data_IF_102918603512
#
_entry.id   IF_102918603512
#
_cell.length_a   1.000
_cell.length_b   1.000
_cell.length_c   1.000
_cell.angle_alpha   90.00
_cell.angle_beta   90.00
_cell.angle_gamma   90.00
#
_symmetry.space_group_name_H-M   'P 1'
#
loop_
_entity.id
_entity.type
_entity.pdbx_description
1 polymer ?
#
# COMPACT_ATOMS: atom_id res chain seq x y z
N UNK A 1 -5.06 -30.62 -15.03
CA UNK A 1 -5.11 -29.51 -15.66
C UNK A 1 -4.65 -28.91 -15.05
N UNK A 2 -3.39 -28.00 -14.72
CA UNK A 2 -3.15 -27.05 -13.61
C UNK A 2 -3.80 -25.64 -14.06
N UNK A 3 -4.93 -25.03 -13.39
CA UNK A 3 -6.05 -24.04 -13.89
C UNK A 3 -4.90 -22.73 -13.26
N UNK A 4 -4.72 -22.23 -14.55
CA UNK A 4 -3.80 -21.03 -14.89
C UNK A 4 -2.85 -20.67 -13.58
N UNK A 5 -1.33 -20.79 -14.45
CA UNK A 5 -0.10 -20.75 -13.94
C UNK A 5 -0.14 -19.50 -13.18
N UNK A 6 0.06 -18.69 -14.09
CA UNK A 6 0.20 -16.79 -13.58
C UNK A 6 -0.98 -16.43 -12.05
N UNK A 7 -2.34 -17.14 -12.26
CA UNK A 7 -3.12 -16.87 -10.57
C UNK A 7 -2.39 -17.45 -9.68
N UNK A 8 -1.90 -18.79 -10.07
CA UNK A 8 -0.76 -19.14 -8.62
C UNK A 8 0.34 -18.55 -7.99
N UNK A 9 0.91 -18.03 -8.94
CA UNK A 9 2.28 -16.74 -8.87
C UNK A 9 1.54 -15.44 -8.24
N UNK A 10 0.31 -15.24 -8.63
CA UNK A 10 -0.36 -13.75 -7.95
C UNK A 10 -0.47 -14.43 -6.62
N UNK A 11 -1.31 -15.55 -6.31
CA UNK A 11 -1.52 -15.92 -4.74
C UNK A 11 -0.89 -16.56 -4.03
N UNK A 12 0.31 -16.42 -4.85
CA UNK A 12 1.95 -16.62 -3.86
C UNK A 12 2.30 -15.62 -3.63
N UNK A 13 2.50 -14.67 -4.30
CA UNK A 13 2.85 -12.93 -3.96
C UNK A 13 2.06 -12.80 -3.23
N UNK A 14 1.20 -12.97 -2.63
CA UNK A 14 -0.18 -11.69 -2.06
C UNK A 14 0.46 -12.90 -0.70
N UNK A 15 1.47 -13.91 -0.67
CA UNK A 15 2.36 -14.05 0.90
C UNK A 15 3.21 -13.18 1.63
N UNK A 16 3.45 -12.55 0.80
CA UNK A 16 4.66 -11.27 1.00
C UNK A 16 4.37 -10.42 1.38
N UNK A 17 3.04 -9.85 1.15
CA UNK A 17 2.69 -8.48 2.20
C UNK A 17 2.89 -8.55 3.06
N UNK A 18 3.06 -7.23 3.68
CA UNK A 18 3.55 -6.66 5.02
C UNK A 18 5.33 -6.81 5.40
N UNK A 19 5.80 -7.75 4.34
CA UNK A 19 7.20 -8.11 4.69
C UNK A 19 7.94 -7.48 3.88
N UNK A 20 7.63 -7.49 2.38
CA UNK A 20 8.46 -7.26 1.32
C UNK A 20 8.98 -5.63 1.30
N UNK A 21 7.83 -4.55 1.01
CA UNK A 21 8.73 -3.35 1.50
C UNK A 21 9.15 -3.13 1.55
N UNK A 22 10.61 -2.00 1.45
CA UNK A 22 10.43 -1.84 -0.08
C UNK A 22 10.33 -2.30 -1.33
N UNK A 23 10.67 -3.18 -1.46
CA UNK A 23 10.83 -4.88 -2.32
C UNK A 23 9.61 -4.69 -2.54
N UNK A 24 9.11 -5.05 -4.16
CA UNK A 24 8.09 -5.62 -4.52
C UNK A 24 7.36 -7.09 -3.87
N UNK A 25 6.04 -7.52 -3.95
CA UNK A 25 6.18 -8.74 -3.43
C UNK A 25 5.78 -9.28 -4.67
N UNK A 26 6.65 -10.15 -5.03
CA UNK A 26 6.63 -11.18 -6.26
C UNK A 26 6.37 -12.73 -6.37
N UNK A 27 5.96 -13.73 -7.24
CA UNK A 27 5.17 -14.58 -7.32
C UNK A 27 5.53 -15.55 -8.52
N UNK A 28 6.57 -16.91 -8.42
CA UNK A 28 6.75 -17.45 -9.31
C UNK A 28 6.55 -18.56 -9.21
N UNK A 29 6.06 -19.50 -10.36
CA UNK A 29 5.80 -20.92 -10.51
C UNK A 29 6.24 -21.12 -11.69
N UNK A 30 7.11 -22.91 -11.80
CA UNK A 30 7.99 -23.01 -12.74
C UNK A 30 6.97 -24.44 -13.53
N UNK A 31 6.42 -24.41 -14.84
CA UNK A 31 5.54 -25.39 -15.26
C UNK A 31 6.40 -25.77 -16.58
N UNK A 32 6.11 -27.62 -16.59
CA UNK A 32 6.41 -28.36 -18.18
C UNK A 32 4.73 -29.18 -18.30
N UNK A 33 5.17 -29.27 -19.43
CA UNK A 33 3.86 -30.08 -20.04
C UNK A 33 2.73 -30.12 -18.95
N UNK A 34 2.29 -29.01 -18.25
CA UNK A 34 1.23 -28.96 -17.89
C UNK A 34 1.11 -29.58 -15.90
N UNK A 35 2.62 -29.88 -16.14
CA UNK A 35 2.67 -30.08 -14.35
C UNK A 35 3.51 -28.93 -13.96
N UNK A 36 3.24 -28.75 -12.53
CA UNK A 36 4.09 -28.17 -11.75
C UNK A 36 5.46 -28.49 -11.24
N UNK A 37 6.59 -27.79 -11.86
CA UNK A 37 7.54 -27.92 -10.95
C UNK A 37 8.18 -27.71 -9.81
N UNK A 38 7.73 -26.00 -9.69
CA UNK A 38 8.13 -25.61 -8.30
C UNK A 38 7.68 -24.42 -8.22
N UNK A 39 7.50 -23.76 -6.74
CA UNK A 39 6.60 -22.18 -6.00
C UNK A 39 7.21 -21.46 -5.93
N UNK A 40 7.58 -20.61 -5.68
CA UNK A 40 8.18 -19.03 -4.86
C UNK A 40 7.80 -18.06 -5.02
N UNK A 41 7.66 -17.53 -3.94
CA UNK A 41 7.82 -15.85 -3.22
C UNK A 41 8.60 -15.20 -3.07
N UNK A 42 8.96 -13.90 -3.07
CA UNK A 42 9.74 -13.12 -2.02
C UNK A 42 9.14 -13.16 -0.89
N UNK A 43 9.79 -13.73 0.20
CA UNK A 43 9.36 -13.55 1.62
C UNK A 43 9.91 -12.45 2.40
N UNK A 44 10.43 -11.50 2.18
CA UNK A 44 10.97 -10.24 2.73
C UNK A 44 11.90 -9.73 2.33
N UNK A 45 12.08 -8.40 2.41
CA UNK A 45 13.05 -7.61 2.32
C UNK A 45 14.26 -8.07 2.56
N UNK A 46 15.52 -8.37 1.46
CA UNK A 46 16.78 -8.75 1.15
C UNK A 46 16.71 -10.59 0.98
N UNK A 47 15.78 -11.23 1.32
CA UNK A 47 15.52 -12.07 1.39
C UNK A 47 15.44 -12.65 0.05
N UNK A 48 15.86 -14.13 -0.57
CA UNK A 48 15.72 -14.53 -2.17
C UNK A 48 14.55 -14.39 -2.47
N UNK A 49 14.70 -13.60 -4.09
CA UNK A 49 13.45 -13.34 -5.19
C UNK A 49 12.77 -14.34 -5.36
N UNK A 50 11.57 -14.56 -6.13
CA UNK A 50 10.72 -15.53 -6.15
C UNK A 50 11.12 -16.58 -7.24
N UNK A 51 11.89 -16.10 -8.11
CA UNK A 51 12.39 -16.94 -9.12
C UNK A 51 13.45 -17.33 -8.28
N UNK A 52 14.07 -17.29 -7.76
CA UNK A 52 15.15 -18.14 -6.79
C UNK A 52 13.97 -19.47 -6.14
N UNK A 53 13.17 -18.89 -4.94
CA UNK A 53 12.69 -19.47 -4.26
C UNK A 53 11.88 -20.75 -5.31
N UNK A 54 11.53 -20.48 -6.45
CA UNK A 54 10.85 -21.68 -7.02
C UNK A 54 12.10 -22.50 -7.75
N UNK A 55 13.07 -22.35 -8.30
CA UNK A 55 13.95 -23.18 -8.98
C UNK A 55 14.46 -23.64 -7.51
N UNK A 56 14.82 -23.34 -6.48
CA UNK A 56 15.01 -24.10 -5.11
C UNK A 56 13.87 -25.11 -4.85
N UNK A 57 12.77 -24.64 -4.88
CA UNK A 57 11.51 -25.62 -4.74
C UNK A 57 11.58 -26.71 -5.54
N UNK A 58 11.82 -26.55 -7.11
CA UNK A 58 11.93 -27.59 -7.89
C UNK A 58 13.18 -28.89 -7.82
N UNK A 59 14.32 -27.91 -7.16
CA UNK A 59 15.55 -28.48 -6.54
C UNK A 59 15.49 -29.40 -5.72
N UNK A 60 14.68 -29.08 -4.84
CA UNK A 60 14.31 -30.10 -3.69
C UNK A 60 13.10 -31.37 -4.15
N UNK A 61 12.52 -31.07 -4.94
CA UNK A 61 11.93 -32.25 -5.27
C UNK A 61 12.31 -33.22 -6.68
N UNK A 62 13.67 -32.37 -7.03
CA UNK A 62 14.54 -33.15 -7.93
C UNK A 62 13.78 -33.27 -9.65
N UNK A 63 13.21 -32.32 -9.90
CA UNK A 63 12.78 -31.82 -10.96
C UNK A 63 13.82 -31.08 -12.07
N UNK A 64 14.19 -31.70 -12.96
CA UNK A 64 14.99 -30.84 -14.22
C UNK A 64 13.87 -29.85 -14.97
N UNK A 65 14.25 -28.64 -14.84
CA UNK A 65 13.93 -27.08 -15.35
C UNK A 65 14.15 -27.01 -16.56
N UNK A 66 15.58 -27.77 -17.54
CA UNK A 66 15.61 -27.77 -18.53
C UNK A 66 13.98 -27.54 -19.78
N UNK A 67 14.30 -26.74 -20.42
CA UNK A 67 12.58 -26.53 -21.55
C UNK A 67 11.28 -26.42 -20.35
N UNK A 68 11.56 -26.04 -19.52
CA UNK A 68 10.60 -25.51 -18.02
C UNK A 68 9.94 -23.79 -18.63
N UNK A 69 8.55 -23.48 -18.24
CA UNK A 69 8.20 -21.91 -18.79
C UNK A 69 8.45 -21.37 -17.40
N UNK A 70 8.44 -20.64 -17.08
CA UNK A 70 8.40 -19.24 -15.60
C UNK A 70 7.21 -18.41 -15.61
N UNK A 71 6.38 -18.43 -15.13
CA UNK A 71 5.21 -17.56 -14.73
C UNK A 71 5.68 -17.09 -13.35
N UNK A 72 6.21 -15.28 -13.47
CA UNK A 72 6.72 -14.88 -12.47
C UNK A 72 5.82 -13.54 -12.95
N UNK A 73 4.84 -12.70 -11.82
CA UNK A 73 4.27 -11.91 -11.65
C UNK A 73 5.07 -10.33 -11.81
N UNK A 74 6.52 -10.37 -12.06
CA UNK A 74 6.84 -9.26 -12.31
C UNK A 74 8.31 -9.55 -13.48
N UNK A 75 8.64 -8.52 -14.08
CA UNK A 75 10.00 -8.93 -14.43
C UNK A 75 11.17 -9.08 -13.86
N UNK A 76 11.82 -9.96 -14.12
CA UNK A 76 13.17 -10.91 -13.78
C UNK A 76 13.87 -9.55 -13.35
N UNK A 77 15.04 -9.88 -12.53
CA UNK A 77 15.58 -8.90 -12.32
C UNK A 77 17.21 -9.13 -13.38
N UNK A 78 17.73 -8.18 -13.26
CA UNK A 78 18.91 -8.13 -14.42
C UNK A 78 20.12 -7.62 -13.73
N UNK A 79 20.26 -6.83 -12.28
CA UNK A 79 21.21 -5.87 -12.01
C UNK A 79 22.17 -7.02 -10.74
N UNK A 80 23.06 -6.44 -10.54
CA UNK A 80 23.42 -7.15 -9.88
C UNK A 80 22.62 -6.26 -7.82
N UNK A 81 22.08 -6.62 -7.44
CA UNK A 81 21.82 -5.83 -5.94
C UNK A 81 22.47 -6.60 -4.59
N UNK A 82 21.47 -6.93 -3.63
CA UNK A 82 22.19 -7.83 -2.44
C UNK A 82 22.35 -9.23 -2.83
N UNK A 83 21.59 -9.75 -4.20
CA UNK A 83 21.38 -11.52 -4.68
C UNK A 83 21.91 -10.72 -6.48
N UNK A 84 22.52 -11.97 -6.61
CA UNK A 84 22.94 -12.12 -8.43
C UNK A 84 21.30 -11.84 -9.00
N UNK A 85 21.09 -11.42 -10.18
CA UNK A 85 20.30 -11.37 -11.37
C UNK A 85 19.69 -12.83 -11.44
N UNK A 86 18.36 -12.44 -11.32
CA UNK A 86 17.45 -13.68 -11.46
C UNK A 86 17.35 -14.51 -13.14
N UNK A 87 17.73 -13.56 -14.15
CA UNK A 87 17.83 -13.85 -15.58
C UNK A 87 18.96 -14.66 -15.40
N UNK A 88 20.07 -14.32 -14.97
CA UNK A 88 21.27 -15.47 -15.22
C UNK A 88 21.01 -16.50 -14.60
N UNK A 89 20.18 -16.59 -13.62
CA UNK A 89 19.84 -18.38 -12.65
C UNK A 89 18.93 -19.05 -13.94
N UNK A 90 18.11 -18.24 -14.29
CA UNK A 90 17.01 -18.80 -15.59
C UNK A 90 17.90 -19.11 -16.91
N UNK A 91 18.95 -18.93 -17.13
CA UNK A 91 19.51 -18.92 -17.79
C UNK A 91 20.58 -20.10 -17.73
N UNK A 92 21.05 -20.24 -16.95
CA UNK A 92 21.89 -21.63 -16.69
C UNK A 92 21.05 -22.50 -16.37
N UNK A 93 19.90 -22.52 -15.83
CA UNK A 93 18.75 -23.44 -15.98
C UNK A 93 17.99 -24.15 -17.28
N UNK A 94 18.43 -23.14 -18.53
CA UNK A 94 18.19 -23.62 -19.64
C UNK A 94 16.31 -23.77 -19.77
N UNK A 95 16.18 -22.89 -19.17
CA UNK A 95 14.72 -22.62 -19.28
C UNK A 95 14.07 -22.14 -20.72
N UNK A 96 13.42 -22.87 -21.03
CA UNK A 96 12.58 -22.47 -22.80
C UNK A 96 12.10 -21.08 -23.07
N UNK A 97 11.15 -20.58 -21.75
CA UNK A 97 10.12 -19.50 -22.31
C UNK A 97 9.84 -19.01 -20.54
N UNK A 98 9.39 -17.77 -20.48
CA UNK A 98 9.42 -16.60 -19.90
C UNK A 98 7.63 -16.00 -19.73
N UNK A 99 7.22 -15.93 -19.14
CA UNK A 99 5.93 -15.54 -18.80
C UNK A 99 5.69 -14.71 -18.05
N UNK A 100 5.89 -12.86 -17.82
CA UNK A 100 5.61 -11.55 -16.91
C UNK A 100 4.46 -11.17 -16.54
N UNK A 101 4.42 -10.87 -15.52
CA UNK A 101 2.64 -10.20 -14.90
C UNK A 101 3.17 -8.56 -15.45
N UNK A 102 3.87 -7.98 -15.52
CA UNK A 102 4.17 -7.09 -15.75
C UNK A 102 5.65 -6.07 -15.97
N UNK A 103 6.09 -4.72 -16.98
CA UNK A 103 7.40 -4.58 -16.54
C UNK A 103 7.74 -3.99 -15.45
N UNK A 104 9.19 -3.96 -15.43
CA UNK A 104 9.69 -3.64 -13.92
C UNK A 104 9.39 -1.84 -13.93
N UNK A 105 9.38 -0.95 -13.09
CA UNK A 105 9.55 1.01 -13.88
C UNK A 105 10.65 1.16 -13.49
N UNK A 106 11.43 0.26 -12.78
CA UNK A 106 12.68 0.88 -12.40
C UNK A 106 13.53 0.97 -13.47
N UNK A 107 13.76 2.14 -13.97
CA UNK A 107 14.84 2.41 -15.24
C UNK A 107 16.28 1.43 -15.28
N UNK A 108 16.85 0.82 -14.59
CA UNK A 108 17.52 0.43 -14.23
C UNK A 108 17.51 -1.13 -14.46
N UNK A 109 15.80 -1.65 -14.53
CA UNK A 109 15.43 -2.84 -14.98
C UNK A 109 14.74 -3.30 -15.81
N UNK A 110 14.00 -2.12 -15.80
CA UNK A 110 12.93 -1.84 -17.47
C UNK A 110 13.74 -2.35 -18.96
N UNK A 111 12.84 -3.48 -18.92
CA UNK A 111 12.99 -4.31 -20.25
C UNK A 111 14.13 -4.88 -20.92
N UNK A 112 15.46 -4.97 -19.24
CA UNK A 112 16.94 -5.42 -19.79
C UNK A 112 16.94 -6.52 -19.18
N UNK A 113 15.61 -7.14 -18.40
CA UNK A 113 15.97 -8.50 -17.54
C UNK A 113 15.25 -9.58 -18.46
N UNK A 114 13.99 -8.79 -19.89
CA UNK A 114 13.46 -9.52 -20.64
C UNK A 114 14.82 -9.91 -21.74
N UNK A 115 15.27 -8.38 -22.13
CA UNK A 115 16.31 -8.46 -23.35
C UNK A 115 17.65 -9.78 -22.94
N UNK A 116 17.98 -9.60 -21.86
CA UNK A 116 19.00 -10.96 -21.34
C UNK A 116 18.63 -12.02 -21.65
N UNK A 117 17.26 -12.06 -21.27
CA UNK A 117 16.74 -13.99 -21.27
C UNK A 117 16.67 -14.75 -23.36
N UNK A 118 16.29 -13.38 -23.86
CA UNK A 118 15.74 -13.03 -25.26
C UNK A 118 17.01 -13.56 -26.21
N UNK A 119 18.18 -12.91 -25.93
CA UNK A 119 19.55 -13.17 -26.07
C UNK A 119 20.02 -14.66 -25.96
N UNK A 120 19.52 -14.94 -25.19
CA UNK A 120 19.81 -16.56 -25.16
C UNK A 120 19.11 -17.61 -25.67
N UNK A 121 17.53 -16.91 -26.31
CA UNK A 121 16.51 -18.36 -27.20
C UNK A 121 15.81 -18.41 -26.04
N UNK A 122 15.51 -17.93 -24.93
CA UNK A 122 14.50 -17.94 -24.31
C UNK A 122 13.34 -17.37 -24.61
N UNK A 123 12.18 -17.80 -25.17
CA UNK A 123 11.06 -16.59 -25.16
C UNK A 123 10.54 -16.35 -23.99
N UNK A 124 10.01 -14.84 -24.48
CA UNK A 124 9.07 -14.08 -23.52
C UNK A 124 8.36 -13.42 -24.06
N UNK A 125 7.03 -13.47 -22.91
CA UNK A 125 5.75 -13.15 -23.54
C UNK A 125 4.86 -12.38 -22.16
N UNK A 126 4.41 -11.49 -22.56
CA UNK A 126 2.82 -10.65 -21.30
C UNK A 126 2.39 -11.77 -21.22
N UNK A 127 2.33 -11.50 -19.89
CA UNK A 127 1.00 -12.21 -19.41
C UNK A 127 -0.45 -11.27 -19.89
N UNK A 128 -1.55 -11.72 -20.28
CA UNK A 128 -2.91 -10.92 -20.42
C UNK A 128 -3.58 -10.24 -19.93
N UNK A 129 -3.36 -10.01 -18.47
CA UNK A 129 -3.90 -9.27 -17.21
C UNK A 129 -3.00 -9.07 -16.53
N UNK A 130 -2.06 -7.69 -16.80
CA UNK A 130 -0.78 -6.96 -16.83
C UNK A 130 -1.33 -6.31 -15.09
N UNK A 131 -2.64 -5.75 -15.22
CA UNK A 131 -3.35 -4.89 -14.23
C UNK A 131 -3.33 -5.71 -12.59
N UNK A 132 -4.05 -6.96 -13.09
CA UNK A 132 -3.90 -8.00 -11.50
C UNK A 132 -2.61 -8.30 -11.51
N UNK A 133 -1.45 -7.97 -11.93
CA UNK A 133 -0.17 -8.32 -11.38
C UNK A 133 0.43 -6.54 -10.95
N UNK A 134 0.20 -5.86 -11.34
CA UNK A 134 0.19 -4.62 -11.16
C UNK A 134 -0.24 -4.06 -9.63
N UNK A 135 -1.81 -4.26 -9.31
CA UNK A 135 -2.33 -4.74 -8.24
C UNK A 135 -1.70 -5.21 -6.91
N UNK A 136 -0.74 -5.96 -7.41
CA UNK A 136 0.13 -6.53 -6.10
C UNK A 136 0.62 -5.21 -5.08
N UNK A 137 1.15 -4.77 -5.73
CA UNK A 137 2.33 -4.11 -5.73
C UNK A 137 2.43 -2.59 -6.04
N UNK A 138 0.88 -1.73 -5.63
CA UNK A 138 0.63 -0.13 -6.02
C UNK A 138 1.41 0.75 -5.69
N UNK A 139 2.03 0.55 -3.92
CA UNK A 139 3.17 1.40 -3.83
C UNK A 139 5.08 1.40 -4.15
N UNK A 140 4.92 0.03 -4.86
CA UNK A 140 5.68 0.33 -5.28
C UNK A 140 5.92 0.78 -7.08
N UNK A 141 5.09 0.41 -7.66
CA UNK A 141 5.43 1.35 -8.86
C UNK A 141 4.68 2.60 -8.75
N UNK A 142 4.17 3.31 -7.64
CA UNK A 142 3.35 5.00 -7.02
C UNK A 142 5.07 5.26 -7.42
N UNK A 143 5.72 4.80 -6.06
CA UNK A 143 7.18 5.81 -6.17
C UNK A 143 8.00 5.74 -6.94
N UNK A 144 8.44 4.40 -8.14
CA UNK A 144 8.97 4.27 -8.76
C UNK A 144 8.88 5.30 -10.45
N UNK A 145 7.18 5.64 -10.22
CA UNK A 145 6.97 6.04 -11.41
C UNK A 145 6.82 7.63 -11.37
N UNK A 146 6.48 8.13 -9.88
CA UNK A 146 6.25 9.04 -9.72
C UNK A 146 6.62 9.77 -8.35
N UNK A 147 7.83 8.87 -7.25
CA UNK A 147 8.22 9.41 -6.72
C UNK A 147 7.42 9.93 -5.11
N UNK A 148 6.22 9.20 -5.04
CA UNK A 148 5.24 9.07 -4.30
C UNK A 148 4.75 7.85 -3.72
N UNK A 149 4.43 7.69 -2.37
CA UNK A 149 3.48 6.59 -2.03
C UNK A 149 1.92 6.01 -2.14
N UNK A 150 1.84 4.98 -2.50
CA UNK A 150 0.85 4.75 -2.62
C UNK A 150 -0.42 5.29 -1.62
N UNK A 151 -1.56 6.06 -1.68
CA UNK A 151 -2.56 6.54 -0.59
C UNK A 151 -3.59 6.11 -0.75
N UNK A 152 -3.91 4.98 0.20
CA UNK A 152 -5.64 4.17 0.57
C UNK A 152 -6.18 5.67 1.66
N UNK A 153 -7.42 5.94 1.40
CA UNK A 153 -8.42 6.68 1.96
C UNK A 153 -9.26 5.09 2.54
N UNK A 154 -9.29 4.69 4.17
CA UNK A 154 -10.27 4.10 4.66
C UNK A 154 -10.67 5.06 5.73
N UNK A 155 -11.80 4.72 4.85
CA UNK A 155 -13.46 6.11 5.46
C UNK A 155 -14.65 4.71 5.96
N UNK A 156 -14.55 4.78 7.32
CA UNK A 156 -16.11 4.09 7.88
C UNK A 156 -17.15 5.24 8.20
N UNK A 157 -18.01 4.94 7.77
CA UNK A 157 -19.52 5.74 7.49
C UNK A 157 -20.79 5.19 7.80
N UNK A 158 -21.38 5.52 7.95
CA UNK A 158 -23.06 5.28 7.89
C UNK A 158 -23.54 5.54 6.41
N UNK A 159 -24.53 4.86 5.91
CA UNK A 159 -24.89 5.16 4.82
C UNK A 159 -25.73 6.11 4.12
N UNK A 160 -25.50 7.49 5.12
CA UNK A 160 -25.83 8.73 4.59
C UNK A 160 -24.85 9.64 4.66
N UNK A 161 -23.31 8.52 4.96
CA UNK A 161 -22.75 9.49 4.58
C UNK A 161 -21.91 9.85 5.74
N UNK A 162 -21.69 9.76 6.92
CA UNK A 162 -21.62 10.52 8.44
C UNK A 162 -20.34 9.34 8.84
N UNK A 163 -19.19 9.90 9.29
CA UNK A 163 -18.07 9.33 10.41
C UNK A 163 -18.36 9.53 11.75
N UNK A 164 -19.22 10.69 12.55
CA UNK A 164 -19.98 10.95 14.09
C UNK A 164 -20.57 11.13 13.80
N UNK A 165 -21.75 11.29 15.00
CA UNK A 165 -22.96 12.00 15.45
C UNK A 165 -22.04 13.51 15.42
N UNK A 166 -23.22 14.27 16.04
CA UNK A 166 -22.74 16.04 16.20
C UNK A 166 -22.07 15.97 17.36
N UNK A 167 -22.49 14.69 18.29
CA UNK A 167 -21.68 14.88 19.86
C UNK A 167 -20.41 14.76 19.70
N UNK A 168 -19.77 14.13 18.34
CA UNK A 168 -18.49 13.25 18.20
C UNK A 168 -17.87 12.08 18.95
N UNK A 169 -19.57 11.22 19.03
CA UNK A 169 -19.07 9.95 19.79
C UNK A 169 -19.44 8.58 18.70
N UNK A 170 -18.17 8.48 17.69
CA UNK A 170 -18.08 7.73 16.97
C UNK A 170 -17.91 6.25 16.91
N UNK A 171 -17.59 5.97 17.74
CA UNK A 171 -17.50 4.50 18.29
C UNK A 171 -18.90 3.82 18.43
N UNK A 172 -19.44 2.73 17.80
CA UNK A 172 -18.32 2.28 16.75
C UNK A 172 -19.32 2.29 15.69
N UNK A 173 -19.11 2.99 14.58
CA UNK A 173 -19.74 2.78 13.24
C UNK A 173 -20.19 2.00 12.48
N UNK A 174 -18.93 1.22 12.28
CA UNK A 174 -19.21 -0.37 11.35
C UNK A 174 -18.55 -1.80 12.58
N UNK A 175 -19.39 -2.45 12.41
CA UNK A 175 -18.97 -4.30 12.96
C UNK A 175 -17.81 -4.49 13.08
N UNK A 176 -17.69 -5.58 14.11
CA UNK A 176 -16.01 -6.38 14.07
C UNK A 176 -15.42 -6.62 12.96
N UNK A 177 -16.41 -7.30 12.36
CA UNK A 177 -15.97 -8.10 11.21
C UNK A 177 -15.16 -7.09 10.11
N UNK A 178 -15.72 -5.94 9.80
CA UNK A 178 -14.95 -4.47 9.27
C UNK A 178 -13.79 -4.36 9.60
N UNK A 179 -13.69 -4.33 11.60
CA UNK A 179 -12.68 -3.93 12.47
C UNK A 179 -11.39 -4.69 12.22
N UNK A 180 -11.68 -6.22 12.25
CA UNK A 180 -10.59 -7.24 12.12
C UNK A 180 -10.10 -6.93 10.60
N UNK A 181 -10.57 -6.75 9.52
CA UNK A 181 -10.19 -6.28 8.26
C UNK A 181 -9.48 -5.24 8.11
N UNK A 182 -9.51 -4.36 8.65
CA UNK A 182 -9.05 -2.87 9.12
C UNK A 182 -7.55 -3.41 9.76
N UNK A 183 -7.48 -4.07 10.44
CA UNK A 183 -6.33 -4.74 11.08
C UNK A 183 -5.19 -5.14 10.27
N UNK A 184 -6.22 -6.40 9.09
CA UNK A 184 -5.69 -7.03 8.02
C UNK A 184 -4.80 -5.82 7.04
N UNK A 185 -5.49 -4.82 6.84
CA UNK A 185 -5.49 -3.60 6.09
C UNK A 185 -3.59 -2.95 6.47
N UNK A 186 -4.03 -2.91 7.49
CA UNK A 186 -2.83 -1.79 8.77
C UNK A 186 -1.58 -3.40 8.60
N UNK A 187 -1.49 -4.60 8.70
CA UNK A 187 -1.09 -5.49 8.48
C UNK A 187 -0.05 -4.96 6.70
N UNK A 188 -0.67 -4.71 5.84
CA UNK A 188 -0.48 -4.82 4.72
C UNK A 188 0.30 -3.39 4.58
N UNK A 189 -0.29 -2.67 4.80
CA UNK A 189 0.60 -0.86 4.42
C UNK A 189 1.54 -0.63 5.39
N UNK A 190 2.43 0.21 4.61
CA UNK A 190 3.63 0.68 5.63
C UNK A 190 3.41 1.77 6.84
N UNK A 191 2.62 2.31 6.55
CA UNK A 191 2.06 3.56 7.01
C UNK A 191 0.87 3.62 7.47
N UNK A 192 -0.10 3.70 8.90
CA UNK A 192 -1.31 4.48 8.77
C UNK A 192 -1.03 5.87 9.52
N UNK A 193 -1.61 6.72 8.46
CA UNK A 193 -1.46 8.52 8.49
C UNK A 193 -2.88 8.80 9.74
N UNK A 194 -2.69 9.44 10.20
CA UNK A 194 -3.99 10.31 10.66
C UNK A 194 -3.58 11.79 11.13
N UNK A 195 -4.90 12.69 11.03
CA UNK A 195 -4.35 13.63 11.94
C UNK A 195 -4.64 14.12 13.27
N UNK A 196 -3.88 14.96 14.04
CA UNK A 196 -4.04 15.06 15.51
C UNK A 196 -5.34 15.00 16.05
N UNK A 197 -6.45 15.60 15.51
CA UNK A 197 -7.62 15.96 15.94
C UNK A 197 -7.82 14.57 16.23
N UNK A 198 -7.83 13.77 15.74
CA UNK A 198 -8.29 11.80 15.60
C UNK A 198 -7.49 11.29 17.04
N UNK A 199 -6.15 11.90 16.92
CA UNK A 199 -5.71 11.39 18.72
C UNK A 199 -6.42 12.12 19.58
N UNK A 200 -6.60 13.47 19.38
CA UNK A 200 -6.92 13.87 20.76
C UNK A 200 -8.73 13.47 20.63
N UNK A 201 -9.07 12.91 20.05
CA UNK A 201 -10.80 12.45 20.33
C UNK A 201 -10.97 11.15 20.64
N UNK A 202 -10.12 10.01 19.91
CA UNK A 202 -10.23 8.87 19.90
C UNK A 202 -9.45 7.88 20.89
N UNK A 203 -8.32 8.82 20.53
CA UNK A 203 -7.07 8.25 21.35
C UNK A 203 -6.25 6.57 20.74
N UNK A 204 -6.22 6.31 19.88
CA UNK A 204 -6.12 4.98 19.08
C UNK A 204 -4.49 4.90 19.10
N UNK A 205 -4.68 3.42 19.67
CA UNK A 205 -3.06 3.04 19.24
C UNK A 205 -2.62 2.54 18.01
N UNK A 206 -3.72 2.67 17.13
CA UNK A 206 -3.11 2.35 15.74
C UNK A 206 -1.99 1.18 15.50
N UNK A 207 -2.18 0.68 16.09
CA UNK A 207 -1.58 -0.96 15.91
C UNK A 207 -2.37 -2.23 15.13
N UNK A 208 -1.40 -3.34 14.73
CA UNK A 208 -2.14 -4.60 14.21
C UNK A 208 -2.18 -5.55 15.67
N UNK A 209 -3.37 -5.86 15.94
CA UNK A 209 -3.73 -6.76 17.14
C UNK A 209 -4.91 -7.50 16.95
N UNK A 210 -5.98 -7.35 16.54
CA UNK A 210 -6.85 -8.63 15.79
C UNK A 210 -6.24 -9.13 14.80
N UNK A 211 -5.20 -9.41 14.64
CA UNK A 211 -4.68 -10.58 13.22
C UNK A 211 -3.19 -10.41 13.62
N UNK A 212 -2.57 -11.84 12.81
CA UNK A 212 -1.09 -11.66 12.80
C UNK A 212 -0.70 -10.67 11.64
N UNK A 213 0.77 -10.02 12.09
CA UNK A 213 0.82 -9.03 11.00
C UNK A 213 2.30 -8.00 11.38
N UNK A 214 2.88 -7.38 10.18
CA UNK A 214 4.43 -6.73 10.85
C UNK A 214 3.33 -5.34 11.27
N UNK A 215 3.35 -4.56 12.48
CA UNK A 215 3.02 -3.12 13.32
C UNK A 215 3.14 -2.21 11.76
N UNK A 216 2.54 -1.23 11.03
CA UNK A 216 2.97 -0.13 10.72
C UNK A 216 3.89 0.73 10.85
N UNK A 217 5.00 1.78 10.19
CA UNK A 217 4.69 3.54 10.69
C UNK A 217 3.34 3.99 11.35
N UNK A 218 3.38 4.45 12.60
CA UNK A 218 1.93 5.47 12.56
C UNK A 218 2.26 7.14 12.40
N UNK A 219 2.03 7.68 11.03
CA UNK A 219 2.31 9.20 10.87
C UNK A 219 0.93 9.81 11.43
N UNK A 220 1.58 10.95 12.20
CA UNK A 220 0.31 11.72 13.12
C UNK A 220 1.06 13.14 12.24
N UNK A 221 -0.27 13.54 11.87
CA UNK A 221 -0.12 15.44 11.43
C UNK A 221 -0.38 15.69 12.71
N UNK A 222 0.64 16.39 13.22
CA UNK A 222 0.26 17.14 14.52
C UNK A 222 1.14 18.92 13.99
N UNK A 223 0.48 19.68 13.51
CA UNK A 223 1.31 21.01 12.83
C UNK A 223 1.64 21.55 14.38
N UNK A 224 1.16 21.82 15.60
CA UNK A 224 1.68 22.37 16.72
C UNK A 224 2.88 21.92 17.98
N UNK A 225 2.45 20.35 17.49
CA UNK A 225 3.24 19.57 18.41
C UNK A 225 2.40 19.65 20.00
N UNK A 226 1.09 19.88 20.14
CA UNK A 226 0.76 20.20 20.99
C UNK A 226 0.27 18.91 21.64
N UNK A 227 0.07 17.51 20.88
CA UNK A 227 -0.29 16.05 21.59
C UNK A 227 -0.02 15.49 22.63
N UNK A 228 -1.20 15.65 24.09
CA UNK A 228 -0.73 15.19 24.97
C UNK A 228 0.86 13.84 25.45
N UNK A 229 1.14 13.87 25.80
CA UNK A 229 2.13 13.04 26.02
C UNK A 229 1.73 11.57 26.42
N UNK A 230 0.57 11.79 27.11
CA UNK A 230 -0.06 10.28 27.84
C UNK A 230 -0.77 9.84 26.73
N UNK A 231 -0.83 10.08 25.06
CA UNK A 231 -1.66 9.74 24.05
C UNK A 231 -1.18 7.91 24.03
N UNK A 232 -2.01 7.00 23.13
CA UNK A 232 -1.82 6.01 23.29
C UNK A 232 -0.81 5.61 22.46
N UNK A 233 -0.51 6.30 21.50
CA UNK A 233 0.50 6.35 20.40
C UNK A 233 1.43 7.33 20.49
N UNK A 234 2.29 7.20 22.08
CA UNK A 234 3.10 7.50 22.49
C UNK A 234 3.92 6.68 23.83
N UNK A 235 3.14 5.85 24.44
CA UNK A 235 2.64 5.40 25.39
C UNK A 235 2.85 3.65 25.44
N UNK A 236 2.75 3.21 24.18
CA UNK A 236 2.90 1.70 23.73
C UNK A 236 4.31 1.54 23.64
N UNK A 237 4.31 0.04 23.04
CA UNK A 237 5.55 -0.84 22.87
C UNK A 237 6.01 -0.67 21.45
N UNK A 238 5.29 0.69 20.61
CA UNK A 238 5.63 0.87 19.41
C UNK A 238 5.86 2.49 19.45
N UNK A 239 5.89 2.73 20.42
CA UNK A 239 6.50 4.14 20.52
C UNK A 239 7.02 4.59 19.15
N UNK A 240 8.37 3.53 19.08
CA UNK A 240 9.52 4.01 18.31
C UNK A 240 9.20 4.05 16.87
N UNK A 241 7.58 3.46 16.70
CA UNK A 241 6.99 3.44 14.80
C UNK A 241 6.23 4.67 14.91
N UNK A 242 6.34 5.87 15.91
CA UNK A 242 5.72 6.80 15.47
C UNK A 242 6.11 7.71 14.87
N UNK A 243 5.71 8.60 13.88
CA UNK A 243 6.46 9.56 13.15
C UNK A 243 5.75 10.68 13.28
N UNK A 244 5.55 11.84 14.07
CA UNK A 244 5.17 13.23 14.18
C UNK A 244 5.36 13.83 13.33
N UNK A 245 4.61 14.84 12.50
CA UNK A 245 4.95 15.17 11.13
C UNK A 245 4.23 17.08 12.10
N UNK A 246 5.27 17.66 11.83
CA UNK A 246 5.55 19.36 12.23
C UNK A 246 5.80 20.05 11.60
N UNK A 247 5.16 21.63 12.50
CA UNK A 247 6.02 22.85 11.80
C UNK A 247 6.97 23.68 12.49
N UNK A 248 6.19 22.59 13.70
CA UNK A 248 7.05 23.80 15.48
C UNK A 248 8.42 23.33 15.01
N UNK A 249 9.04 24.71 15.47
CA UNK A 249 10.12 24.81 15.36
C UNK A 249 10.82 24.70 17.10
N UNK A 250 10.17 24.97 17.92
CA UNK A 250 10.36 24.70 19.43
C UNK A 250 11.13 23.53 20.07
N UNK A 251 12.48 23.60 20.70
CA UNK A 251 12.94 22.59 20.70
C UNK A 251 12.68 21.86 22.09
N UNK A 252 11.51 22.42 22.76
CA UNK A 252 11.22 21.85 24.21
C UNK A 252 10.15 20.81 23.75
N UNK A 253 9.17 20.72 23.15
CA UNK A 253 8.20 20.25 22.17
C UNK A 253 8.85 19.06 21.85
N UNK A 254 9.72 19.26 20.70
CA UNK A 254 10.80 18.35 20.22
C UNK A 254 11.48 17.26 21.03
N UNK A 255 11.92 17.86 22.49
CA UNK A 255 12.27 17.06 23.14
C UNK A 255 11.75 15.95 24.05
N UNK A 256 10.47 16.57 24.27
CA UNK A 256 9.16 16.01 24.99
C UNK A 256 8.66 15.20 23.95
N UNK A 257 8.19 14.90 22.91
CA UNK A 257 7.88 14.19 21.88
C UNK A 257 8.96 13.35 21.71
N UNK A 258 10.04 13.20 21.49
CA UNK A 258 11.65 12.42 21.41
C UNK A 258 11.95 11.55 22.54
N UNK A 259 11.43 12.28 23.80
CA UNK A 259 11.49 11.42 24.95
C UNK A 259 10.66 10.26 25.38
N UNK A 260 9.31 10.16 24.82
CA UNK A 260 8.87 9.29 24.83
C UNK A 260 8.74 7.95 23.86
N UNK A 261 9.97 8.26 23.05
CA UNK A 261 10.45 7.21 21.87
C UNK A 261 9.75 7.91 20.33
N UNK A 262 9.11 8.61 20.00
CA UNK A 262 8.60 8.77 18.63
C UNK A 262 9.99 9.82 17.75
N UNK A 263 9.66 9.60 16.62
CA UNK A 263 10.76 10.49 15.81
C UNK A 263 9.90 11.47 15.24
N UNK A 264 10.70 12.90 15.08
CA UNK A 264 9.70 13.67 14.73
C UNK A 264 9.87 14.11 12.94
N UNK A 265 9.45 14.72 12.08
CA UNK A 265 9.53 14.88 10.72
C UNK A 265 9.25 16.25 10.68
N UNK A 266 9.50 17.45 10.58
CA UNK A 266 9.58 19.38 10.20
C UNK A 266 9.23 19.10 8.63
N UNK A 267 8.28 19.43 8.71
CA UNK A 267 7.63 19.47 6.97
C UNK A 267 6.96 21.33 6.90
N UNK A 268 7.23 21.73 5.94
CA UNK A 268 6.31 23.26 5.30
C UNK A 268 5.34 23.56 5.83
N UNK A 269 4.65 24.36 5.82
CA UNK A 269 3.19 24.61 5.80
C UNK A 269 2.82 25.11 4.11
N UNK A 270 1.42 25.05 3.91
CA UNK A 270 0.63 25.27 3.06
C UNK A 270 0.08 26.87 3.18
N UNK A 271 -0.08 27.44 2.08
CA UNK A 271 -0.55 28.89 2.21
C UNK A 271 -1.79 28.78 3.22
N UNK A 272 -2.25 27.98 4.02
CA UNK A 272 -3.41 27.86 5.00
C UNK A 272 -2.89 27.59 6.41
N UNK A 273 -1.57 27.30 6.64
CA UNK A 273 -1.03 27.47 7.66
C UNK A 273 -1.01 25.62 8.18
N UNK A 274 -1.45 24.86 7.01
CA UNK A 274 -1.43 23.46 7.58
C UNK A 274 -0.07 22.71 7.01
N UNK A 275 -0.34 21.39 7.37
CA UNK A 275 0.98 20.78 6.26
C UNK A 275 0.90 20.16 5.48
N UNK A 276 1.98 20.91 4.67
CA UNK A 276 1.98 20.59 3.17
C UNK A 276 1.79 18.89 2.67
N UNK A 277 1.36 18.49 2.64
CA UNK A 277 0.96 16.82 2.50
C UNK A 277 1.97 16.58 1.15
N UNK A 278 1.46 17.46 0.39
CA UNK A 278 2.72 16.70 -0.76
C UNK A 278 4.19 16.67 -0.39
N UNK A 279 4.63 18.17 -0.33
CA UNK A 279 6.09 17.75 0.65
C UNK A 279 6.53 15.95 1.52
N UNK A 280 5.24 16.41 2.62
CA UNK A 280 5.26 15.10 3.48
C UNK A 280 5.47 13.85 2.35
N UNK A 281 4.72 13.72 1.28
CA UNK A 281 4.47 12.07 1.03
C UNK A 281 5.89 11.78 0.01
N UNK A 282 6.48 13.37 -0.37
CA UNK A 282 7.86 13.21 -1.28
C UNK A 282 8.81 12.61 -0.30
N UNK A 283 8.53 12.62 1.03
CA UNK A 283 9.77 12.27 2.04
C UNK A 283 9.37 10.81 2.48
N UNK A 284 8.58 10.18 1.85
CA UNK A 284 8.34 9.13 2.48
C UNK A 284 9.09 7.59 2.09
N UNK A 285 9.24 7.95 1.17
CA UNK A 285 9.65 6.33 0.17
C UNK A 285 11.07 6.76 0.73
N UNK A 286 12.16 7.85 0.95
CA UNK A 286 13.40 7.46 1.54
C UNK A 286 13.68 6.82 2.76
N UNK A 287 12.43 6.50 3.49
CA UNK A 287 12.27 6.36 5.04
C UNK A 287 11.58 4.17 4.96
N UNK A 288 11.27 4.11 3.21
CA UNK A 288 10.63 2.56 2.93
C UNK A 288 9.35 2.59 3.17
N UNK A 289 8.57 4.05 3.32
CA UNK A 289 7.76 3.71 3.35
C UNK A 289 6.81 4.20 1.82
N UNK A 290 6.03 3.55 1.26
CA UNK A 290 5.86 3.72 -0.44
C UNK A 290 4.28 3.20 -0.19
N UNK A 291 3.51 2.72 0.76
CA UNK A 291 2.00 2.49 1.10
C UNK A 291 1.75 3.17 2.41
N UNK A 292 0.36 3.84 2.32
CA UNK A 292 -0.01 5.09 3.53
C UNK A 292 -1.42 4.25 3.54
N UNK A 293 -1.90 3.98 4.69
CA UNK A 293 -3.45 4.12 4.68
C UNK A 293 -4.11 5.12 5.81
N UNK A 294 -4.73 5.68 5.25
CA UNK A 294 -5.32 7.32 5.92
C UNK A 294 -6.66 6.59 6.62
N UNK A 295 -6.61 6.56 7.96
CA UNK A 295 -7.72 5.99 8.44
C UNK A 295 -8.56 7.47 9.69
N UNK A 296 -8.00 8.56 9.57
CA UNK A 296 -8.21 9.73 10.43
C UNK A 296 -8.37 11.02 9.81
N UNK A 297 -9.73 11.48 9.72
CA UNK A 297 -10.14 13.44 9.96
C UNK A 297 -10.56 13.58 8.44
N UNK A 298 -11.85 13.83 8.38
CA UNK A 298 -12.34 14.64 7.53
C UNK A 298 -11.59 15.59 7.02
N UNK A 299 -11.00 16.33 7.66
CA UNK A 299 -10.15 18.09 6.65
C UNK A 299 -9.25 16.75 6.13
N UNK A 300 -8.55 16.10 6.80
CA UNK A 300 -6.96 14.95 5.85
C UNK A 300 -7.89 14.41 4.74
N UNK A 301 -8.74 13.48 4.77
CA UNK A 301 -9.27 12.95 3.71
C UNK A 301 -10.10 14.52 3.08
N UNK A 302 -10.60 15.16 2.92
CA UNK A 302 -10.59 16.07 2.09
C UNK A 302 -9.21 16.39 1.55
N UNK A 303 -8.04 17.35 2.23
CA UNK A 303 -7.11 17.82 1.42
C UNK A 303 -6.28 16.89 0.45
N UNK A 304 -6.80 15.63 0.51
CA UNK A 304 -5.50 14.59 0.40
C UNK A 304 -5.99 14.37 -1.16
N UNK A 305 -7.60 14.33 -0.96
CA UNK A 305 -8.54 14.48 -2.71
C UNK A 305 -8.38 16.10 -2.97
N UNK A 306 -8.44 16.84 -2.74
CA UNK A 306 -8.63 18.35 -2.87
C UNK A 306 -7.03 18.67 -3.86
N UNK A 307 -6.52 17.76 -3.12
CA UNK A 307 -4.83 17.98 -4.04
C UNK A 307 -4.64 17.16 -4.82
N UNK A 308 -5.05 16.02 -5.22
CA UNK A 308 -4.89 14.91 -6.12
C UNK A 308 -3.83 13.76 -5.80
N UNK A 309 -4.05 13.58 -4.15
CA UNK A 309 -2.57 12.76 -3.28
C UNK A 309 -2.93 11.38 -2.72
N UNK A 310 -4.40 11.34 -3.04
CA UNK A 310 -5.30 9.90 -2.58
C UNK A 310 -5.11 9.07 -4.34
N UNK A 311 -4.78 7.51 -3.77
CA UNK A 311 -5.61 6.94 -5.30
C UNK A 311 -6.27 5.80 -5.17
N UNK A 312 -6.50 5.40 -4.08
CA UNK A 312 -7.67 4.49 -3.82
C UNK A 312 -8.94 4.77 -2.35
N UNK A 313 -9.82 4.65 -3.12
CA UNK A 313 -11.33 4.67 -1.54
C UNK A 313 -11.42 3.26 -1.12
N UNK A 314 -11.11 3.30 0.39
CA UNK A 314 -11.90 1.95 0.49
C UNK A 314 -12.97 2.36 1.92
N UNK A 315 -13.92 1.99 1.37
CA UNK A 315 -15.21 3.06 2.07
C UNK A 315 -16.08 1.66 2.61
N UNK A 316 -16.28 1.94 3.71
CA UNK A 316 -16.72 0.79 4.85
C UNK A 316 -18.65 1.53 5.37
N UNK A 317 -19.36 1.05 4.44
CA UNK A 317 -20.78 1.27 4.85
C UNK A 317 -21.48 1.10 5.96
N UNK A 318 -21.67 1.45 7.23
CA UNK A 318 -22.55 0.42 8.20
C UNK A 318 -24.22 0.81 7.51
N UNK A 319 -24.88 -0.24 7.92
CA UNK A 319 -26.09 0.05 7.81
C UNK A 319 -27.07 0.76 8.52
N UNK A 320 -26.50 2.28 8.89
CA UNK A 320 -27.09 2.94 9.78
C UNK A 320 -27.15 4.12 9.57
N UNK A 321 -27.81 5.38 9.62
CA UNK A 321 -28.44 6.41 9.07
C UNK A 321 -28.28 7.55 10.25
N UNK A 322 -27.50 8.46 10.56
CA UNK A 322 -27.79 9.78 11.52
C UNK A 322 -28.57 10.91 11.40
N UNK A 323 -28.70 10.82 10.08
CA UNK A 323 -29.29 12.50 9.44
C UNK A 323 -28.33 13.53 9.28
N UNK A 324 -27.74 13.93 10.38
CA UNK A 324 -27.15 14.97 10.75
C UNK A 324 -25.76 14.29 11.45
N UNK A 325 -24.36 14.75 11.44
CA UNK A 325 -23.30 15.03 11.68
C UNK A 325 -21.92 14.90 10.94
N UNK A 326 -20.65 14.83 11.63
CA UNK A 326 -19.64 14.82 10.51
C UNK A 326 -19.77 14.14 9.47
N UNK A 327 -19.50 14.66 8.13
CA UNK A 327 -19.73 14.46 6.62
C UNK A 327 -18.18 13.59 6.86
N UNK A 328 -18.07 12.64 6.13
CA UNK A 328 -16.73 11.82 5.51
C UNK A 328 -15.75 12.62 4.81
N UNK A 329 -16.13 13.30 3.87
CA UNK A 329 -15.39 14.05 2.96
C UNK A 329 -16.41 15.52 3.04
N UNK A 330 -15.36 16.82 3.50
CA UNK A 330 -16.24 18.37 3.31
C UNK A 330 -16.05 18.72 1.61
N UNK A 331 -15.76 20.29 1.91
CA UNK A 331 -16.08 20.77 0.69
C UNK A 331 -14.83 20.33 -0.17
N UNK A 332 -15.04 20.19 -1.84
CA UNK A 332 -14.20 20.08 -2.77
C UNK A 332 -14.05 20.95 -3.28
N UNK A 333 -14.86 21.99 -3.47
CA UNK A 333 -15.16 23.27 -4.79
C UNK A 333 -15.49 23.21 -5.68
N UNK A 334 -16.74 21.81 -5.34
CA UNK A 334 -17.22 21.33 -6.37
C UNK A 334 -18.30 22.02 -6.60
N UNK A 335 -19.47 22.88 -7.71
CA UNK A 335 -19.87 23.67 -8.25
C UNK A 335 -21.23 22.97 -8.89
N UNK A 336 -21.00 21.58 -9.70
CA UNK A 336 -21.79 21.04 -10.16
C UNK A 336 -21.32 19.81 -10.38
N UNK A 337 -22.44 18.57 -11.05
CA UNK A 337 -22.14 17.16 -11.05
C UNK A 337 -21.00 16.75 -12.47
N UNK A 338 -20.58 17.86 -13.13
CA UNK A 338 -19.16 17.42 -14.14
C UNK A 338 -18.43 17.99 -13.51
N UNK A 339 -17.93 18.55 -11.92
CA UNK A 339 -17.04 18.62 -11.55
C UNK A 339 -17.03 17.22 -10.36
N UNK A 340 -17.77 17.01 -10.16
CA UNK A 340 -17.65 15.72 -9.27
C UNK A 340 -16.72 14.67 -9.47
N UNK A 341 -16.17 14.01 -8.31
CA UNK A 341 -15.40 12.86 -8.70
C UNK A 341 -16.38 12.02 -9.23
N UNK A 342 -15.71 10.97 -10.26
CA UNK A 342 -15.74 9.87 -11.21
C UNK A 342 -14.62 9.10 -10.30
N UNK A 343 -15.01 7.90 -9.31
CA UNK A 343 -14.13 6.59 -9.03
C UNK A 343 -14.53 5.77 -9.74
N UNK A 344 -13.38 5.13 -9.74
CA UNK A 344 -13.66 3.75 -10.60
C UNK A 344 -14.11 2.78 -9.87
N UNK A 345 -15.08 1.93 -9.95
CA UNK A 345 -15.16 0.67 -9.03
C UNK A 345 -14.28 -0.67 -9.22
N UNK A 346 -13.98 -1.14 -8.23
CA UNK A 346 -13.32 -1.87 -8.36
C UNK A 346 -13.70 -3.82 -7.94
N UNK A 347 -14.26 -3.64 -6.58
CA UNK A 347 -14.78 -4.48 -5.54
C UNK A 347 -15.47 -3.96 -4.47
N UNK A 348 -16.51 -5.28 -4.12
CA UNK A 348 -17.53 -4.74 -2.95
C UNK A 348 -17.60 -6.20 -2.50
N UNK A 349 -17.48 -5.64 -0.73
CA UNK A 349 -17.22 -6.97 0.00
C UNK A 349 -17.84 -6.96 0.99
N UNK A 350 -19.01 -7.59 1.46
CA UNK A 350 -19.52 -7.99 2.60
C UNK A 350 -19.04 -8.43 3.80
N UNK A 351 -18.74 -7.44 5.07
CA UNK A 351 -18.24 -7.63 6.01
C UNK A 351 -19.37 -8.16 7.43
N UNK A 352 -20.15 -9.27 8.06
CA UNK A 352 -21.05 -9.15 8.71
C UNK A 352 -22.26 -8.16 7.80
N UNK A 353 -22.55 -7.27 8.60
CA UNK A 353 -23.64 -6.23 7.89
C UNK A 353 -23.17 -4.90 7.30
N UNK A 354 -22.00 -5.00 7.38
CA UNK A 354 -21.34 -3.32 7.19
C UNK A 354 -21.05 -4.07 4.93
N UNK A 355 -20.99 -3.49 4.62
CA UNK A 355 -20.20 -3.69 3.29
C UNK A 355 -19.16 -2.50 2.84
N UNK A 356 -17.88 -3.11 2.72
CA UNK A 356 -16.96 -2.32 1.27
C UNK A 356 -16.70 -2.60 0.46
N UNK A 357 -17.09 -1.32 -0.27
CA UNK A 357 -17.11 -0.63 -1.71
C UNK A 357 -15.29 -0.26 -1.66
N UNK A 358 -14.39 -0.71 -2.86
CA UNK A 358 -13.39 -0.23 -3.24
C UNK A 358 -13.15 0.05 -4.34
N UNK A 359 -13.26 1.69 -4.86
CA UNK A 359 -12.72 2.54 -5.63
C UNK A 359 -11.36 3.03 -6.13
N UNK A 360 -10.57 2.90 -7.43
CA UNK A 360 -9.73 3.55 -7.57
C UNK A 360 -10.12 5.15 -7.82
N UNK A 361 -9.23 5.90 -7.54
CA UNK A 361 -9.46 7.70 -7.82
C UNK A 361 -9.14 7.57 -8.80
N UNK A 362 -9.36 9.09 -9.28
CA UNK A 362 -8.94 9.22 -11.09
C UNK A 362 -7.41 10.08 -10.17
N UNK A 363 -6.50 10.00 -11.09
CA UNK A 363 -5.13 10.19 -11.89
C UNK A 363 -5.19 11.80 -12.07
N UNK A 364 -4.62 12.87 -12.05
CA UNK A 364 -4.41 14.23 -12.45
C UNK A 364 -5.50 15.15 -12.18
N UNK A 365 -5.58 16.62 -12.34
CA UNK A 365 -6.09 17.85 -11.85
C UNK A 365 -7.27 17.08 -11.51
N UNK A 366 -8.48 18.04 -11.00
CA UNK A 366 -9.91 17.94 -10.82
C UNK A 366 -10.24 18.45 -12.24
N UNK A 367 -11.24 18.44 -13.01
CA UNK A 367 -12.06 18.88 -14.02
C UNK A 367 -12.62 20.57 -13.34
N UNK A 368 -12.59 20.65 -12.18
CA UNK A 368 -12.73 21.80 -11.55
C UNK A 368 -11.20 22.60 -11.20
N UNK A 369 -10.07 22.57 -11.84
CA UNK A 369 -8.81 23.06 -12.10
C UNK A 369 -8.47 23.99 -13.33
N UNK A 370 -10.16 23.63 -14.36
CA UNK A 370 -10.13 24.36 -15.35
C UNK A 370 -10.82 25.70 -15.27
N UNK A 371 -10.75 26.73 -14.45
CA UNK A 371 -11.07 28.14 -13.99
C UNK A 371 -10.51 29.07 -14.05
#
# INVERSE_FOLDING_TARGET
MYSDPMREAIRLARRGFGRTSPNPSVGAVLVRDGQLLGRGYHRGFGLPHAEVEAVADADRQHHELRGATLFVTLEPCSHYGKTPPCAELLIKRGLATVVYGSLDPNPLVAGKGLAMLTATGIEVFPYKDERACRDLNPGFFRVMERGLPHVALKIAQTLDGRIAPSCGDARWITGEASRRHVHALRARYDAILVGAGTVRQDDPALTVRHVRGRQPWRIVLDTRLDLPSTSAVFCDAHAARTLVVTSCTEEHRHRVTTGHGASILTVPLDSSGRIELGALLRQLPSRGIHSVLVEGGAKVFTELLRLHLADRLLLYLAPKILGSGLPSVGDLGCTDMSGAWLCTPRSSHRFGDDLLLEFDLPEGDPPCSRG
#
